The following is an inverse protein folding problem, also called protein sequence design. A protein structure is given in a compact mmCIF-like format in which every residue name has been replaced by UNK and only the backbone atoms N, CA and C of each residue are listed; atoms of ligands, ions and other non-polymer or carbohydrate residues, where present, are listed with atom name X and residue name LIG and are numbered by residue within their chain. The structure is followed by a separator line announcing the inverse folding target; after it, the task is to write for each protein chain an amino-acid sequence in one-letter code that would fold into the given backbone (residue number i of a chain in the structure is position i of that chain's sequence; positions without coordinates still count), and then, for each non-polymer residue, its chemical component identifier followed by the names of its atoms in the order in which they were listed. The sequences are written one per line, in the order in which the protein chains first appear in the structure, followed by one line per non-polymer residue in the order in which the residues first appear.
data_IF_604451630411
#
_entry.id   IF_604451630411
#
_cell.length_a   1.000
_cell.length_b   1.000
_cell.length_c   1.000
_cell.angle_alpha   90.00
_cell.angle_beta   90.00
_cell.angle_gamma   90.00
#
_symmetry.space_group_name_H-M   'P 1'
#
loop_
_entity.id
_entity.type
_entity.pdbx_description
1 polymer ?
#
# COMPACT_ATOMS: atom_id res chain seq x y z
N UNK A 1 -32.12 -10.48 61.71
CA UNK A 1 -31.08 -9.50 60.79
C UNK A 1 -31.57 -10.16 59.03
N UNK A 2 -32.18 -9.56 58.48
CA UNK A 2 -32.86 -10.14 57.22
C UNK A 2 -31.91 -10.65 56.29
N UNK A 3 -32.07 -11.83 56.16
CA UNK A 3 -31.31 -12.31 54.68
C UNK A 3 -31.70 -11.36 53.61
N UNK A 4 -32.45 -10.37 53.05
CA UNK A 4 -32.20 -9.31 52.11
C UNK A 4 -30.85 -8.38 52.09
N UNK A 5 -30.06 -8.22 53.49
CA UNK A 5 -29.11 -7.28 53.64
C UNK A 5 -27.69 -8.60 53.11
N UNK A 6 -27.78 -10.05 53.32
CA UNK A 6 -26.45 -10.50 52.83
C UNK A 6 -26.51 -10.95 51.21
N UNK A 7 -27.84 -10.79 51.03
CA UNK A 7 -28.01 -10.95 49.40
C UNK A 7 -27.24 -9.56 48.65
N UNK A 8 -27.96 -8.82 49.31
CA UNK A 8 -27.53 -7.07 48.69
C UNK A 8 -25.72 -7.02 48.97
N UNK A 9 -25.40 -7.42 49.38
CA UNK A 9 -23.44 -7.62 50.04
C UNK A 9 -22.78 -8.24 49.08
N UNK A 10 -23.08 -9.51 49.22
CA UNK A 10 -22.80 -10.94 48.25
C UNK A 10 -23.19 -10.44 46.70
N UNK A 11 -24.30 -9.70 45.74
CA UNK A 11 -24.41 -8.77 44.23
C UNK A 11 -23.19 -7.64 44.64
N UNK A 12 -22.81 -7.09 45.04
CA UNK A 12 -21.84 -5.88 45.18
C UNK A 12 -20.66 -6.40 45.03
N UNK A 13 -20.14 -7.38 45.42
CA UNK A 13 -18.70 -7.96 45.58
C UNK A 13 -18.65 -8.59 44.00
N UNK A 14 -19.48 -9.27 43.99
CA UNK A 14 -19.70 -10.34 42.80
C UNK A 14 -19.52 -9.07 41.26
N UNK A 15 -20.19 -7.90 41.35
CA UNK A 15 -20.07 -6.71 40.47
C UNK A 15 -18.92 -5.86 40.08
N UNK A 16 -18.26 -6.08 41.30
CA UNK A 16 -16.66 -5.03 41.84
C UNK A 16 -15.56 -6.62 41.37
N UNK A 17 -15.41 -7.71 41.03
CA UNK A 17 -14.86 -8.79 40.77
C UNK A 17 -15.37 -8.59 38.74
N UNK A 18 -16.36 -8.35 38.23
CA UNK A 18 -16.39 -7.65 36.52
C UNK A 18 -15.82 -6.52 36.04
N UNK A 19 -15.11 -5.62 37.60
CA UNK A 19 -14.43 -4.82 36.47
C UNK A 19 -13.23 -4.49 36.96
N UNK A 20 -12.44 -5.52 36.31
CA UNK A 20 -11.49 -5.53 35.96
C UNK A 20 -11.05 -7.49 35.36
N UNK A 21 -12.20 -7.90 33.99
CA UNK A 21 -12.04 -8.58 33.19
C UNK A 21 -11.34 -7.19 32.01
N UNK A 22 -10.16 -7.94 32.17
CA UNK A 22 -9.46 -7.54 30.78
C UNK A 22 -10.02 -8.14 29.91
N UNK A 23 -11.06 -7.20 28.78
CA UNK A 23 -11.75 -8.10 27.35
C UNK A 23 -10.91 -8.56 26.60
N UNK A 24 -10.30 -9.78 27.03
CA UNK A 24 -9.45 -10.82 25.79
C UNK A 24 -10.92 -10.48 25.00
N UNK A 25 -10.77 -10.12 23.74
CA UNK A 25 -11.26 -11.05 22.45
C UNK A 25 -11.50 -11.83 22.04
N UNK A 26 -11.14 -12.84 22.20
CA UNK A 26 -10.31 -13.76 21.42
C UNK A 26 -11.06 -13.51 19.80
N UNK A 27 -10.15 -13.06 19.12
CA UNK A 27 -10.95 -13.27 17.61
C UNK A 27 -10.30 -14.76 17.31
N UNK A 28 -10.88 -15.57 16.37
CA UNK A 28 -10.76 -16.89 15.92
C UNK A 28 -9.63 -16.73 14.91
N UNK A 29 -8.45 -17.25 15.02
CA UNK A 29 -7.19 -17.86 14.22
C UNK A 29 -7.66 -18.76 13.33
N UNK A 30 -7.87 -18.34 11.88
CA UNK A 30 -8.32 -19.15 10.68
C UNK A 30 -6.99 -19.88 9.74
N UNK A 31 -6.87 -20.96 9.79
CA UNK A 31 -5.57 -21.87 9.11
C UNK A 31 -5.73 -21.76 8.17
N UNK A 32 -4.43 -21.33 7.63
CA UNK A 32 -3.75 -20.88 6.19
C UNK A 32 -3.00 -22.40 5.44
N UNK A 33 -2.60 -23.14 6.71
CA UNK A 33 -2.29 -24.65 6.44
C UNK A 33 -2.81 -25.32 4.83
N UNK A 34 -3.90 -24.97 4.05
CA UNK A 34 -4.44 -25.25 2.72
C UNK A 34 -2.96 -25.00 1.62
N UNK A 35 -2.43 -23.89 1.80
CA UNK A 35 -1.33 -23.58 0.88
C UNK A 35 0.41 -24.13 1.14
N UNK A 36 0.36 -25.17 2.36
CA UNK A 36 1.73 -25.29 2.87
C UNK A 36 2.59 -26.12 1.59
N UNK A 37 1.78 -26.71 0.54
CA UNK A 37 2.54 -27.05 -0.18
C UNK A 37 2.63 -26.14 -1.72
N UNK A 38 2.15 -25.17 -1.15
CA UNK A 38 2.25 -24.27 -2.98
C UNK A 38 3.34 -23.87 -3.03
N UNK A 39 3.55 -23.77 -4.63
CA UNK A 39 5.18 -22.77 -4.54
C UNK A 39 5.01 -21.38 -4.53
N UNK A 40 3.63 -20.71 -4.92
CA UNK A 40 3.74 -19.58 -4.36
C UNK A 40 1.81 -19.10 -4.35
N UNK A 41 1.76 -18.11 -3.00
CA UNK A 41 0.45 -17.45 -2.52
C UNK A 41 0.03 -16.15 -3.22
N UNK A 42 -1.18 -16.15 -3.72
CA UNK A 42 -1.71 -14.60 -4.36
C UNK A 42 -3.29 -14.56 -3.01
N UNK A 43 -2.78 -13.46 -3.23
CA UNK A 43 -3.93 -13.03 -2.35
C UNK A 43 -4.66 -11.75 -3.17
N UNK A 44 -5.93 -11.94 -2.88
CA UNK A 44 -7.07 -10.91 -3.58
C UNK A 44 -8.22 -10.51 -2.94
N UNK A 45 -9.05 -9.12 -2.98
CA UNK A 45 -10.48 -9.42 -2.50
C UNK A 45 -11.05 -8.63 -3.84
N UNK A 46 -12.66 -8.59 -3.59
CA UNK A 46 -13.39 -8.40 -4.84
C UNK A 46 -14.90 -7.94 -3.42
N UNK A 47 -15.72 -7.11 -3.73
CA UNK A 47 -16.90 -6.88 -3.32
C UNK A 47 -17.74 -8.19 -2.23
N UNK A 48 -17.13 -9.82 -3.24
CA UNK A 48 -17.65 -10.68 -2.92
C UNK A 48 -16.62 -11.03 -1.61
N UNK A 49 -15.80 -10.63 -1.34
CA UNK A 49 -14.87 -11.10 -0.10
C UNK A 49 -13.54 -11.01 -0.28
N UNK A 50 -12.76 -11.94 0.60
CA UNK A 50 -11.11 -11.86 0.72
C UNK A 50 -10.78 -13.10 0.16
N UNK A 51 -10.13 -13.60 -0.92
CA UNK A 51 -9.26 -14.55 -0.96
C UNK A 51 -8.00 -15.13 -0.92
N UNK A 52 -7.35 -16.24 -1.02
CA UNK A 52 -6.44 -16.46 -1.33
C UNK A 52 -6.08 -17.90 -2.08
N UNK A 53 -5.38 -17.57 -2.77
CA UNK A 53 -4.99 -18.77 -4.26
C UNK A 53 -3.71 -19.24 -4.22
N UNK A 54 -3.51 -20.91 -4.38
CA UNK A 54 -2.21 -21.17 -5.27
C UNK A 54 -2.02 -22.23 -5.52
N UNK A 55 -0.61 -22.73 -6.01
CA UNK A 55 -0.72 -23.94 -7.10
C UNK A 55 0.20 -24.85 -6.60
N UNK A 56 0.57 -25.98 -6.54
CA UNK A 56 1.74 -26.60 -6.66
C UNK A 56 1.58 -27.83 -7.53
N UNK A 57 2.56 -27.53 -8.74
CA UNK A 57 2.64 -29.08 -9.49
C UNK A 57 1.10 -28.88 -10.43
N UNK A 58 0.53 -30.53 -10.01
CA UNK A 58 -0.97 -30.25 -11.20
C UNK A 58 -2.25 -30.00 -10.16
N UNK A 59 -1.81 -29.19 -8.36
CA UNK A 59 -3.15 -28.81 -8.09
C UNK A 59 -3.07 -27.60 -7.32
N UNK A 60 -4.42 -26.64 -7.70
CA UNK A 60 -4.56 -25.45 -7.02
C UNK A 60 -5.22 -25.17 -6.07
N UNK A 61 -5.44 -24.69 -5.08
CA UNK A 61 -5.94 -24.10 -4.13
C UNK A 61 -6.29 -23.40 -3.59
N UNK A 62 -7.36 -22.99 -3.38
CA UNK A 62 -8.29 -21.87 -2.87
C UNK A 62 -8.35 -21.99 -1.25
N UNK A 63 -8.55 -20.02 -0.54
CA UNK A 63 -9.50 -20.00 0.55
C UNK A 63 -9.96 -19.16 0.59
N UNK A 64 -11.33 -18.78 1.53
CA UNK A 64 -12.12 -17.57 1.27
C UNK A 64 -11.95 -17.50 2.92
N UNK A 65 -11.74 -16.27 3.12
CA UNK A 65 -11.82 -15.83 4.78
C UNK A 65 -13.04 -14.85 4.57
N UNK A 66 -13.19 -14.30 3.89
CA UNK A 66 -14.82 -13.99 3.94
C UNK A 66 -15.15 -13.93 2.60
N UNK A 67 -16.68 -14.10 2.69
CA UNK A 67 -17.01 -14.12 3.61
C UNK A 67 -17.31 -15.28 5.18
N UNK A 68 -16.68 -16.33 4.72
CA UNK A 68 -16.69 -17.48 5.55
C UNK A 68 -15.33 -18.10 4.88
N UNK A 69 -14.55 -18.41 6.10
CA UNK A 69 -13.24 -20.00 6.07
C UNK A 69 -13.66 -21.09 5.65
N UNK A 70 -13.30 -20.68 4.23
CA UNK A 70 -13.64 -22.46 3.24
C UNK A 70 -12.41 -22.45 2.87
N UNK A 71 -11.94 -23.64 2.32
CA UNK A 71 -10.93 -24.10 1.47
C UNK A 71 -11.06 -25.14 0.55
N UNK A 72 -10.96 -24.98 -0.76
CA UNK A 72 -11.38 -25.77 -1.89
C UNK A 72 -9.67 -26.01 -2.82
N UNK A 73 -9.78 -27.40 -3.09
CA UNK A 73 -8.42 -27.75 -3.93
C UNK A 73 -9.22 -28.87 -5.43
N UNK A 74 -8.40 -28.68 -6.43
CA UNK A 74 -8.47 -29.14 -7.56
C UNK A 74 -6.96 -29.76 -8.41
N UNK A 75 -7.41 -30.64 -8.19
CA UNK A 75 -5.90 -31.73 -9.13
C UNK A 75 -6.25 -31.66 -10.53
N UNK A 76 -5.50 -31.13 -11.33
CA UNK A 76 -5.73 -31.16 -13.32
C UNK A 76 -4.78 -32.64 -13.51
N UNK A 77 -5.10 -33.32 -14.42
CA UNK A 77 -4.35 -34.03 -15.05
C UNK A 77 -2.94 -34.22 -15.36
N UNK A 78 -3.17 -32.90 -15.87
CA UNK A 78 -1.41 -32.26 -16.33
C UNK A 78 -0.95 -31.13 -15.01
N UNK A 79 -0.23 -30.08 -15.26
CA UNK A 79 0.32 -29.02 -14.60
C UNK A 79 -0.21 -27.65 -14.75
N UNK A 80 -0.49 -26.68 -13.57
CA UNK A 80 -1.35 -25.69 -13.46
C UNK A 80 0.42 -24.43 -14.18
N UNK A 81 0.16 -23.93 -15.23
CA UNK A 81 0.65 -23.17 -15.94
C UNK A 81 0.29 -21.42 -15.82
N UNK A 82 1.55 -21.12 -15.35
CA UNK A 82 0.83 -19.42 -15.13
C UNK A 82 0.18 -18.94 -13.94
N UNK A 83 -0.08 -17.71 -14.09
CA UNK A 83 -0.79 -17.13 -12.45
C UNK A 83 -1.91 -17.54 -12.55
N UNK A 84 -2.97 -17.92 -11.00
CA UNK A 84 -4.13 -18.04 -11.32
C UNK A 84 -4.53 -16.88 -11.23
N UNK A 85 -5.50 -15.88 -11.84
CA UNK A 85 -6.64 -14.93 -11.88
C UNK A 85 -8.13 -14.64 -10.49
N UNK A 86 -8.34 -13.32 -9.54
CA UNK A 86 -9.45 -13.92 -9.10
C UNK A 86 -10.54 -13.19 -10.32
N UNK A 87 -11.50 -13.85 -10.83
CA UNK A 87 -12.98 -13.20 -11.18
C UNK A 87 -13.97 -12.93 -9.80
N UNK A 88 -14.13 -12.19 -9.09
CA UNK A 88 -15.08 -11.64 -8.04
C UNK A 88 -14.77 -13.04 -6.87
N UNK A 89 -15.37 -14.33 -7.35
CA UNK A 89 -15.07 -15.11 -5.86
C UNK A 89 -14.81 -16.23 -6.87
N UNK A 90 -14.43 -16.63 -8.10
CA UNK A 90 -13.92 -17.15 -8.54
C UNK A 90 -12.61 -17.17 -9.23
N UNK A 91 -11.26 -18.05 -8.73
CA UNK A 91 -10.63 -18.29 -9.22
C UNK A 91 -9.87 -19.21 -10.45
N UNK A 92 -9.71 -18.34 -11.49
CA UNK A 92 -9.20 -18.99 -12.86
C UNK A 92 -7.78 -19.21 -13.18
N UNK A 93 -7.39 -20.19 -13.77
CA UNK A 93 -6.33 -20.71 -14.12
C UNK A 93 -5.46 -21.29 -15.14
N UNK A 94 -4.85 -21.27 -15.74
CA UNK A 94 -4.74 -21.97 -16.98
C UNK A 94 -3.74 -23.16 -16.67
N UNK A 95 -4.21 -24.60 -17.28
CA UNK A 95 -3.63 -25.37 -16.93
C UNK A 95 -2.81 -26.28 -18.43
N UNK A 96 -1.83 -26.57 -18.65
CA UNK A 96 -1.29 -27.56 -19.48
C UNK A 96 -1.53 -29.28 -19.13
N UNK A 97 -2.70 -29.80 -20.35
CA UNK A 97 -2.30 -31.27 -19.57
C UNK A 97 -1.05 -31.90 -20.32
N UNK A 98 -1.45 -33.37 -20.44
CA UNK A 98 0.12 -34.46 -20.50
C UNK A 98 0.33 -34.73 -21.80
N UNK A 99 -0.73 -34.22 -22.77
CA UNK A 99 -0.91 -34.51 -24.30
C UNK A 99 -0.42 -32.62 -24.76
N UNK A 100 -0.23 -31.48 -23.70
CA UNK A 100 0.53 -30.28 -24.40
C UNK A 100 -0.27 -29.52 -24.69
N UNK A 101 -1.74 -29.38 -24.19
CA UNK A 101 -3.04 -28.53 -24.53
C UNK A 101 -3.30 -28.05 -23.77
N UNK A 102 -3.33 -26.54 -23.56
CA UNK A 102 -3.68 -25.63 -22.37
C UNK A 102 -5.01 -25.81 -22.36
N UNK A 103 -5.68 -25.39 -21.16
CA UNK A 103 -7.17 -25.15 -20.89
C UNK A 103 -6.78 -24.09 -19.25
N UNK A 104 -8.65 -23.78 -19.13
CA UNK A 104 -8.82 -23.47 -18.18
C UNK A 104 -9.68 -23.94 -17.51
N UNK A 105 -9.19 -23.65 -15.99
CA UNK A 105 -9.97 -24.59 -15.01
C UNK A 105 -10.68 -23.06 -14.18
N UNK A 106 -11.90 -22.87 -13.41
CA UNK A 106 -12.02 -22.10 -12.77
C UNK A 106 -13.25 -22.39 -11.60
N UNK A 107 -12.49 -22.37 -10.08
CA UNK A 107 -12.69 -22.77 -8.75
C UNK A 107 -13.55 -21.44 -8.32
N UNK A 108 -14.95 -21.71 -8.09
CA UNK A 108 -15.70 -20.64 -7.04
C UNK A 108 -14.97 -20.90 -5.31
N UNK A 109 -14.57 -19.97 -4.49
CA UNK A 109 -14.21 -19.91 -3.42
C UNK A 109 -15.33 -19.83 -2.17
N UNK A 110 -16.33 -19.52 -2.97
CA UNK A 110 -17.38 -20.05 -1.82
C UNK A 110 -17.88 -21.09 -1.61
N UNK A 111 -18.66 -22.13 -2.48
CA UNK A 111 -19.00 -23.06 -3.08
C UNK A 111 -18.26 -24.15 -3.23
N UNK A 112 -17.01 -24.18 -3.92
CA UNK A 112 -15.75 -25.05 -4.53
C UNK A 112 -16.66 -25.70 -6.10
N UNK A 113 -17.44 -25.01 -6.66
CA UNK A 113 -18.33 -25.39 -8.01
C UNK A 113 -16.61 -25.29 -8.88
N UNK A 114 -16.25 -26.24 -9.43
CA UNK A 114 -15.52 -26.35 -10.87
C UNK A 114 -16.20 -26.16 -11.88
N UNK A 115 -15.76 -25.27 -13.31
CA UNK A 115 -15.98 -25.26 -14.10
C UNK A 115 -14.59 -25.39 -14.84
N UNK A 116 -15.09 -25.38 -16.39
CA UNK A 116 -14.34 -26.07 -17.19
C UNK A 116 -14.21 -24.83 -18.83
N UNK A 117 -13.01 -24.12 -19.50
CA UNK A 117 -13.09 -22.97 -19.96
C UNK A 117 -12.65 -24.01 -20.96
N UNK A 118 -13.15 -24.58 -22.99
CA UNK A 118 -12.44 -25.24 -23.39
C UNK A 118 -12.61 -23.43 -24.34
N UNK A 119 -11.36 -23.83 -24.71
CA UNK A 119 -10.97 -22.59 -25.80
C UNK A 119 -9.95 -23.04 -26.77
N UNK A 120 -10.29 -23.41 -28.33
CA UNK A 120 -9.64 -24.10 -29.08
C UNK A 120 -8.17 -22.93 -29.69
N UNK A 121 -8.34 -22.05 -29.55
CA UNK A 121 -7.45 -21.19 -29.72
C UNK A 121 -6.62 -20.66 -28.88
N UNK A 122 -6.05 -21.45 -27.50
CA UNK A 122 -5.54 -21.17 -26.13
C UNK A 122 -3.88 -21.37 -26.21
N UNK A 123 -3.48 -22.22 -27.23
CA UNK A 123 -2.39 -23.01 -27.63
C UNK A 123 -1.67 -21.72 -28.55
N UNK A 124 -2.35 -21.03 -29.16
CA UNK A 124 -1.85 -19.79 -29.86
C UNK A 124 -1.29 -18.42 -28.92
N UNK A 125 -1.48 -18.88 -27.58
CA UNK A 125 -1.40 -17.52 -26.76
C UNK A 125 -0.65 -17.57 -25.40
N UNK A 126 0.15 -16.54 -24.97
CA UNK A 126 1.04 -16.50 -23.92
C UNK A 126 0.06 -16.39 -22.71
N UNK A 127 0.13 -18.05 -22.53
CA UNK A 127 -0.90 -17.73 -21.23
C UNK A 127 -0.40 -17.34 -19.60
N UNK A 128 0.44 -16.38 -19.63
CA UNK A 128 0.77 -15.51 -18.69
C UNK A 128 -0.21 -14.19 -18.38
N UNK A 129 -0.51 -14.23 -19.79
CA UNK A 129 -1.23 -12.87 -20.36
C UNK A 129 -2.82 -12.68 -20.46
N UNK A 130 -2.90 -13.96 -20.58
CA UNK A 130 -4.56 -14.50 -20.49
C UNK A 130 -5.14 -14.25 -19.14
N UNK A 131 -6.41 -13.26 -18.99
CA UNK A 131 -7.65 -12.87 -17.99
C UNK A 131 -8.79 -13.64 -18.56
N UNK A 132 -9.37 -13.96 -17.56
CA UNK A 132 -10.53 -14.91 -17.47
C UNK A 132 -11.58 -13.74 -16.78
N UNK A 133 -12.52 -13.39 -17.12
CA UNK A 133 -13.44 -12.33 -16.60
C UNK A 133 -14.60 -11.98 -17.15
N UNK A 134 -15.72 -12.26 -16.15
CA UNK A 134 -17.20 -11.75 -16.54
C UNK A 134 -17.34 -12.79 -18.07
N UNK A 135 -17.28 -14.19 -17.86
CA UNK A 135 -17.38 -15.01 -19.05
C UNK A 135 -16.72 -15.03 -20.50
N UNK A 136 -15.56 -14.16 -20.46
CA UNK A 136 -14.64 -14.28 -21.34
C UNK A 136 -13.09 -13.91 -21.17
N UNK A 137 -12.36 -14.34 -22.52
CA UNK A 137 -11.23 -14.51 -22.44
C UNK A 137 -11.16 -12.79 -23.01
N UNK A 138 -9.53 -12.16 -21.91
CA UNK A 138 -8.68 -11.44 -22.26
C UNK A 138 -7.53 -11.17 -23.00
N UNK A 139 -6.94 -11.02 -24.01
CA UNK A 139 -5.37 -11.31 -24.49
C UNK A 139 -4.94 -10.31 -24.70
N UNK A 140 -3.84 -9.95 -24.26
CA UNK A 140 -2.97 -8.42 -25.19
C UNK A 140 -2.24 -9.30 -26.59
N UNK A 141 -2.68 -8.15 -27.54
CA UNK A 141 -2.25 -8.54 -28.98
C UNK A 141 -1.23 -7.17 -29.44
N UNK A 142 0.16 -7.76 -30.07
CA UNK A 142 0.98 -6.27 -30.69
C UNK A 142 1.01 -6.74 -31.86
N UNK A 143 0.50 -5.65 -32.74
CA UNK A 143 0.73 -5.45 -34.73
C UNK A 143 1.72 -4.34 -34.05
N UNK A 144 2.33 -4.47 -35.19
CA UNK A 144 3.51 -3.22 -35.39
C UNK A 144 3.52 -2.27 -36.18
N UNK A 145 2.48 -1.41 -35.29
CA UNK A 145 2.73 -0.44 -34.03
C UNK A 145 2.13 -0.76 -32.85
N UNK A 146 1.29 -0.97 -32.86
CA UNK A 146 -0.17 -1.30 -31.65
C UNK A 146 0.20 -2.50 -30.81
N UNK A 147 0.02 -1.64 -29.41
CA UNK A 147 -0.22 -3.07 -28.20
C UNK A 147 -1.94 -2.60 -28.07
N UNK A 148 -2.75 -3.84 -27.90
CA UNK A 148 -4.06 -3.44 -27.57
C UNK A 148 -4.38 -4.78 -27.40
N UNK A 149 -5.83 -5.05 -26.68
CA UNK A 149 -6.68 -5.84 -25.74
C UNK A 149 -7.67 -6.01 -26.97
N UNK A 150 -7.87 -7.91 -27.14
CA UNK A 150 -8.64 -8.39 -27.66
C UNK A 150 -9.76 -8.81 -26.48
N UNK A 151 -10.92 -9.31 -26.55
CA UNK A 151 -11.79 -10.39 -25.89
C UNK A 151 -12.16 -11.55 -26.61
N UNK A 152 -12.35 -12.17 -26.54
CA UNK A 152 -13.22 -13.52 -26.68
C UNK A 152 -14.31 -14.25 -26.01
N UNK A 153 -14.93 -14.91 -26.79
CA UNK A 153 -16.08 -16.01 -25.95
C UNK A 153 -15.16 -17.28 -26.10
N UNK A 154 -15.73 -18.36 -25.15
CA UNK A 154 -15.53 -19.08 -24.85
C UNK A 154 -15.01 -20.11 -25.99
N UNK A 155 -15.92 -20.10 -27.23
CA UNK A 155 -15.84 -20.97 -28.39
C UNK A 155 -14.92 -20.60 -29.17
N UNK A 156 -13.96 -19.22 -28.71
CA UNK A 156 -12.74 -18.86 -29.95
C UNK A 156 -13.42 -17.78 -30.60
N UNK A 157 -14.60 -17.04 -30.72
CA UNK A 157 -14.75 -16.23 -31.47
C UNK A 157 -14.24 -14.85 -30.58
N UNK A 158 -13.69 -14.29 -31.95
CA UNK A 158 -13.40 -12.52 -31.50
C UNK A 158 -14.53 -12.40 -31.24
N UNK A 159 -14.76 -11.01 -29.78
CA UNK A 159 -15.74 -10.58 -29.44
C UNK A 159 -15.51 -8.47 -29.40
N UNK A 160 -14.47 -8.61 -28.94
CA UNK A 160 -13.98 -7.10 -29.09
C UNK A 160 -12.43 -6.52 -29.16
N UNK A 161 -12.24 -5.04 -30.36
CA UNK A 161 -10.68 -5.12 -29.75
C UNK A 161 -10.90 -3.53 -29.09
N UNK A 162 -10.19 -3.48 -28.10
CA UNK A 162 -9.85 -2.30 -27.01
C UNK A 162 -8.90 -1.70 -27.93
N UNK A 163 -8.78 -0.98 -28.17
CA UNK A 163 -7.56 0.45 -29.06
C UNK A 163 -7.76 1.09 -28.24
N UNK A 164 -6.73 2.42 -28.48
CA UNK A 164 -6.26 2.98 -27.25
C UNK A 164 -5.71 4.47 -28.29
N UNK A 165 -6.20 4.92 -29.35
CA UNK A 165 -5.53 5.95 -30.20
C UNK A 165 -4.23 6.24 -30.44
N UNK A 166 -3.30 5.57 -30.56
CA UNK A 166 -1.77 5.49 -30.80
C UNK A 166 -1.27 5.14 -29.50
N UNK A 167 -1.59 5.10 -28.09
CA UNK A 167 -1.48 4.16 -27.17
C UNK A 167 -0.87 2.91 -26.97
N UNK A 168 0.18 2.52 -26.57
CA UNK A 168 0.00 1.06 -26.33
C UNK A 168 -0.54 0.72 -24.81
N UNK A 169 -1.16 -0.50 -24.58
CA UNK A 169 -1.52 -1.43 -23.45
C UNK A 169 0.30 -1.54 -22.77
N UNK A 170 -0.08 -1.39 -21.62
CA UNK A 170 1.66 -2.56 -20.80
C UNK A 170 1.50 -3.17 -20.58
N UNK A 171 0.34 -3.17 -19.59
CA UNK A 171 -0.39 -4.59 -18.52
C UNK A 171 -2.07 -4.41 -18.80
N UNK A 172 -2.36 -5.85 -18.28
CA UNK A 172 -3.96 -5.77 -17.84
C UNK A 172 -4.33 -6.71 -16.78
N UNK A 173 -4.88 -6.06 -16.17
CA UNK A 173 -5.54 -7.14 -14.57
C UNK A 173 -6.84 -7.15 -14.41
N UNK A 174 -7.18 -7.88 -13.88
CA UNK A 174 -8.47 -8.16 -13.02
C UNK A 174 -8.64 -7.17 -11.59
N UNK A 175 -9.59 -6.72 -11.26
CA UNK A 175 -9.86 -5.85 -10.28
C UNK A 175 -11.24 -5.53 -9.85
N UNK A 176 -11.98 -6.44 -8.64
CA UNK A 176 -12.96 -6.63 -8.38
C UNK A 176 -14.29 -6.90 -9.68
N UNK A 177 -13.98 -7.81 -10.15
CA UNK A 177 -14.70 -8.33 -11.76
C UNK A 177 -14.49 -7.67 -12.69
N UNK A 178 -13.73 -6.81 -13.09
CA UNK A 178 -13.74 -6.01 -14.06
C UNK A 178 -12.44 -6.17 -15.03
N UNK A 179 -12.00 -5.87 -15.64
CA UNK A 179 -10.80 -5.76 -16.67
C UNK A 179 -10.04 -4.20 -16.89
N UNK A 180 -9.11 -3.90 -16.47
CA UNK A 180 -8.51 -2.86 -16.76
C UNK A 180 -7.44 -3.34 -17.62
N UNK A 181 -6.98 -1.85 -19.22
CA UNK A 181 -6.04 -1.94 -19.25
C UNK A 181 -5.12 -0.62 -18.82
N UNK A 182 -4.04 -0.93 -18.20
CA UNK A 182 -2.84 0.00 -18.18
C UNK A 182 -2.02 0.20 -19.31
N UNK A 183 -2.02 1.55 -19.99
CA UNK A 183 -0.93 1.81 -20.75
C UNK A 183 0.13 2.46 -20.19
N UNK A 184 1.39 2.41 -21.64
CA UNK A 184 2.78 2.98 -20.86
C UNK A 184 2.46 4.54 -20.19
N UNK A 185 2.01 4.52 -20.70
CA UNK A 185 1.60 6.96 -20.48
C UNK A 185 1.34 6.83 -18.72
N UNK A 186 0.54 5.42 -18.35
CA UNK A 186 0.31 5.86 -17.01
C UNK A 186 -1.71 5.86 -16.92
N UNK A 187 -1.85 6.34 -18.41
CA UNK A 187 -3.98 6.04 -18.40
C UNK A 187 -4.44 4.77 -18.12
N UNK A 188 -5.58 4.75 -17.23
CA UNK A 188 -5.97 3.47 -16.78
C UNK A 188 -7.14 3.32 -17.50
N UNK A 189 -7.70 2.52 -18.07
CA UNK A 189 -9.09 1.83 -18.71
C UNK A 189 -9.77 1.02 -18.21
N UNK A 190 -11.47 0.94 -17.65
CA UNK A 190 -11.92 -0.16 -17.68
C UNK A 190 -12.54 -0.66 -18.91
N UNK A 191 -12.58 -1.71 -19.28
CA UNK A 191 -12.86 -2.75 -20.64
C UNK A 191 -13.96 -3.08 -20.44
N UNK A 192 -15.53 -2.77 -20.68
CA UNK A 192 -16.33 -3.09 -20.51
C UNK A 192 -16.70 -4.12 -21.81
N UNK A 193 -17.78 -4.49 -22.28
CA UNK A 193 -18.53 -5.43 -22.95
C UNK A 193 -18.28 -5.15 -24.67
N UNK A 194 -17.82 -3.68 -24.76
CA UNK A 194 -17.47 -3.12 -26.07
C UNK A 194 -17.20 -1.99 -26.12
N UNK A 195 -16.47 -1.25 -25.29
CA UNK A 195 -16.21 -0.19 -24.58
C UNK A 195 -14.84 0.18 -24.24
N UNK A 196 -14.60 1.20 -23.91
CA UNK A 196 -12.93 1.65 -22.86
C UNK A 196 -13.86 2.79 -21.80
N UNK A 197 -13.95 2.78 -20.62
CA UNK A 197 -14.05 3.83 -19.97
C UNK A 197 -12.36 4.39 -19.02
N UNK A 198 -12.63 5.68 -19.29
CA UNK A 198 -11.44 5.80 -18.66
C UNK A 198 -11.86 5.98 -17.16
N UNK A 199 -10.50 5.44 -16.13
CA UNK A 199 -10.55 5.14 -14.67
C UNK A 199 -9.91 6.34 -14.37
N UNK A 200 -8.33 6.19 -14.63
CA UNK A 200 -7.77 7.36 -13.12
C UNK A 200 -6.26 7.01 -14.33
N UNK A 201 -4.87 8.11 -14.22
CA UNK A 201 -3.67 8.09 -14.36
C UNK A 201 -2.96 7.51 -13.22
N UNK A 202 -2.45 6.42 -13.35
CA UNK A 202 -0.97 6.18 -12.35
C UNK A 202 0.00 6.76 -12.75
N UNK A 203 0.72 6.89 -11.94
CA UNK A 203 2.32 7.93 -11.48
C UNK A 203 3.63 7.01 -12.20
N UNK A 204 3.48 5.70 -11.58
CA UNK A 204 3.86 4.72 -11.83
C UNK A 204 3.46 3.54 -12.58
N UNK A 205 4.20 2.69 -13.54
CA UNK A 205 3.72 2.11 -14.44
C UNK A 205 4.27 0.42 -14.26
N UNK A 206 4.97 0.80 -13.61
CA UNK A 206 6.06 -0.69 -13.48
C UNK A 206 5.51 -1.44 -11.74
N UNK A 207 5.76 -0.71 -10.79
CA UNK A 207 5.44 -1.20 -9.63
C UNK A 207 3.71 -0.87 -8.81
N UNK A 208 2.63 -1.11 -9.45
CA UNK A 208 1.39 -1.33 -8.94
C UNK A 208 1.03 -2.55 -8.52
N UNK A 209 0.06 -2.04 -7.14
CA UNK A 209 0.01 -3.73 -6.41
C UNK A 209 -2.13 -3.40 -6.24
N UNK A 210 -2.96 -4.43 -6.57
CA UNK A 210 -3.99 -4.21 -5.80
C UNK A 210 -4.02 -3.91 -4.60
N UNK A 211 -4.60 -3.40 -3.80
CA UNK A 211 -4.57 -3.11 -3.24
C UNK A 211 -6.40 -2.77 -2.42
N UNK A 212 -7.34 -3.63 -2.96
CA UNK A 212 -8.77 -3.47 -2.18
C UNK A 212 -9.47 -3.72 -3.88
N UNK A 213 -11.10 -3.63 -3.69
CA UNK A 213 -12.03 -3.86 -4.40
C UNK A 213 -12.38 -2.41 -4.81
N UNK A 214 -12.22 -2.44 -6.20
CA UNK A 214 -11.85 -1.07 -6.75
C UNK A 214 -10.58 0.27 -6.32
N UNK A 215 -9.65 -0.33 -6.12
CA UNK A 215 -8.52 0.39 -5.59
C UNK A 215 -7.41 -0.15 -6.22
N UNK A 216 -6.55 0.13 -6.04
CA UNK A 216 -4.93 -0.10 -6.47
C UNK A 216 -4.14 1.14 -6.12
N UNK A 217 -2.60 0.95 -5.52
CA UNK A 217 -1.93 1.25 -5.36
C UNK A 217 -0.15 1.27 -5.91
N UNK A 218 0.57 2.16 -5.90
CA UNK A 218 2.00 2.34 -6.62
C UNK A 218 2.96 2.02 -5.24
N UNK A 219 4.35 1.76 -5.80
CA UNK A 219 4.80 1.77 -4.51
C UNK A 219 5.61 2.98 -4.02
N UNK A 220 5.28 4.12 -4.39
CA UNK A 220 5.38 5.08 -3.35
C UNK A 220 4.39 5.46 -2.55
N UNK A 221 2.81 4.87 -2.68
CA UNK A 221 1.99 4.86 -1.90
C UNK A 221 0.71 5.73 -1.88
N UNK A 222 1.04 6.10 -3.21
CA UNK A 222 -0.26 6.81 -3.81
C UNK A 222 -1.64 5.65 -4.32
N UNK A 223 -2.99 5.73 -3.88
CA UNK A 223 -3.95 5.11 -3.64
C UNK A 223 -4.70 5.62 -5.62
N UNK A 224 -5.33 5.02 -6.05
CA UNK A 224 -5.76 5.16 -7.31
C UNK A 224 -7.08 4.47 -7.21
N UNK A 225 -8.24 5.42 -6.86
CA UNK A 225 -9.59 4.59 -7.29
C UNK A 225 -10.06 4.07 -9.13
N UNK A 226 -10.35 2.94 -8.94
CA UNK A 226 -10.51 2.87 -10.34
C UNK A 226 -11.75 3.15 -10.90
N UNK A 227 -13.00 3.03 -10.05
CA UNK A 227 -14.55 3.53 -10.08
C UNK A 227 -14.66 5.03 -10.56
N UNK A 228 -13.68 5.86 -9.59
CA UNK A 228 -13.31 7.18 -9.98
C UNK A 228 -12.25 8.15 -10.49
N UNK A 229 -12.20 9.01 -10.86
CA UNK A 229 -11.18 9.83 -11.26
C UNK A 229 -10.31 10.20 -10.13
N UNK A 230 -10.23 9.77 -8.88
CA UNK A 230 -9.75 10.48 -7.77
C UNK A 230 -8.41 9.69 -7.01
N UNK A 231 -7.51 10.34 -7.23
CA UNK A 231 -6.78 9.31 -6.52
C UNK A 231 -5.96 10.31 -4.86
N UNK A 232 -6.00 9.04 -3.95
CA UNK A 232 -5.44 9.56 -2.43
C UNK A 232 -3.74 9.56 -2.39
N UNK A 233 -3.30 10.48 -2.29
CA UNK A 233 -2.24 10.01 -1.60
C UNK A 233 -2.15 9.70 -0.16
N UNK A 234 -1.44 8.08 0.25
CA UNK A 234 -1.40 7.92 1.25
C UNK A 234 -1.33 9.18 2.52
N UNK A 235 -2.12 9.29 3.30
CA UNK A 235 -2.20 10.54 4.32
C UNK A 235 -1.03 10.21 5.37
N UNK A 236 -0.38 8.93 5.16
CA UNK A 236 0.75 8.47 6.14
C UNK A 236 2.22 7.89 5.97
N UNK A 237 2.09 7.81 4.72
CA UNK A 237 3.57 7.83 3.71
C UNK A 237 4.08 6.55 4.10
N UNK A 238 2.62 5.45 4.50
CA UNK A 238 4.02 4.22 4.72
C UNK A 238 3.55 3.14 3.26
N UNK A 239 5.05 2.94 2.54
CA UNK A 239 5.05 1.19 2.08
C UNK A 239 4.48 0.85 2.67
N UNK A 240 4.02 -0.60 2.22
CA UNK A 240 3.58 -1.79 2.61
C UNK A 240 3.65 -2.31 3.97
N UNK A 241 2.72 -2.74 4.74
CA UNK A 241 1.25 -3.49 3.97
C UNK A 241 0.12 -2.73 4.17
N UNK A 242 -0.03 -2.29 3.48
CA UNK A 242 -2.02 -1.79 3.63
C UNK A 242 -3.42 -2.59 2.97
N UNK A 243 -4.22 -1.92 3.31
CA UNK A 243 -5.69 -2.24 2.40
C UNK A 243 -6.64 -1.45 2.05
N UNK A 244 -7.63 -1.80 1.26
CA UNK A 244 -8.17 -0.43 0.87
C UNK A 244 -10.08 -1.40 1.06
N UNK A 245 -10.92 -0.56 1.69
CA UNK A 245 -12.43 -1.36 1.52
C UNK A 245 -13.35 -0.56 1.90
N UNK A 246 -14.30 -0.36 1.52
CA UNK A 246 -15.20 0.80 1.40
C UNK A 246 -15.05 2.24 1.67
N UNK A 247 -13.96 2.66 0.93
CA UNK A 247 -13.09 3.43 1.53
C UNK A 247 -12.57 4.14 2.75
N UNK A 248 -11.83 3.08 3.30
CA UNK A 248 -11.59 2.55 4.39
C UNK A 248 -10.18 2.19 4.02
N UNK A 249 -9.04 3.36 4.79
CA UNK A 249 -7.35 2.32 4.53
C UNK A 249 -7.22 1.75 6.20
N UNK A 250 -6.75 0.16 5.44
CA UNK A 250 -6.31 -0.54 6.95
C UNK A 250 -4.54 -0.62 6.75
N UNK A 251 -4.21 -0.19 8.02
CA UNK A 251 -2.70 -0.44 8.01
C UNK A 251 -1.99 -0.81 9.22
N UNK A 252 -1.09 -1.64 9.12
CA UNK A 252 -0.21 -1.65 10.36
C UNK A 252 0.85 -0.70 10.94
N UNK A 253 0.80 -0.28 12.35
CA UNK A 253 2.11 1.15 12.67
C UNK A 253 2.65 0.39 13.89
N UNK A 254 3.48 -0.03 14.08
CA UNK A 254 4.19 -1.22 15.07
C UNK A 254 3.45 -2.21 15.60
N UNK A 255 2.74 -1.93 17.01
CA UNK A 255 2.41 -3.09 17.39
C UNK A 255 0.73 -3.20 16.93
N UNK A 256 0.17 -2.01 16.03
CA UNK A 256 -1.37 -1.89 15.98
C UNK A 256 -1.57 -1.64 14.58
N UNK A 257 -2.91 -2.25 14.74
CA UNK A 257 -3.70 -2.19 13.26
C UNK A 257 -4.53 -0.81 13.69
N UNK A 258 -4.74 0.20 12.12
CA UNK A 258 -4.89 1.41 12.03
C UNK A 258 -6.16 1.09 10.97
N UNK A 259 -7.39 1.77 11.13
CA UNK A 259 -8.43 1.74 10.07
C UNK A 259 -9.06 3.39 10.19
N UNK A 260 -8.83 3.85 8.50
CA UNK A 260 -8.53 5.24 8.47
C UNK A 260 -9.54 5.84 7.50
N UNK A 261 -10.47 6.68 7.10
CA UNK A 261 -11.39 7.18 6.32
C UNK A 261 -10.38 7.59 5.19
N UNK A 262 -10.55 7.21 3.97
CA UNK A 262 -10.00 7.74 2.84
C UNK A 262 -10.90 9.44 2.58
N UNK A 263 -9.90 10.43 2.72
CA UNK A 263 -9.94 11.82 2.82
C UNK A 263 -10.97 12.65 4.35
N UNK A 264 -11.00 11.53 5.23
CA UNK A 264 -11.21 11.70 6.58
C UNK A 264 -9.91 11.87 8.45
N UNK A 265 -9.94 13.06 8.13
CA UNK A 265 -8.61 13.29 9.60
C UNK A 265 -9.41 11.96 10.46
N UNK A 266 -9.76 10.78 10.31
CA UNK A 266 -10.49 9.92 11.33
C UNK A 266 -9.78 8.77 11.58
N UNK A 267 -9.67 7.87 12.95
CA UNK A 267 -8.59 7.02 12.77
C UNK A 267 -9.21 6.33 14.02
N UNK A 268 -9.26 4.95 13.87
CA UNK A 268 -9.47 4.17 14.46
C UNK A 268 -8.29 2.75 14.98
N UNK A 269 -8.53 2.78 16.08
CA UNK A 269 -6.91 1.68 16.65
C UNK A 269 -7.65 0.01 16.78
N UNK A 270 -7.19 -1.11 16.46
CA UNK A 270 -6.91 -2.42 17.36
C UNK A 270 -6.13 -2.42 17.92
N UNK A 271 -5.67 -2.29 19.27
CA UNK A 271 -4.21 -2.72 20.10
C UNK A 271 -4.35 -4.09 19.95
N UNK A 272 -3.63 -4.60 19.03
CA UNK A 272 -3.01 -5.97 18.90
C UNK A 272 -2.11 -6.61 19.98
N UNK A 273 -2.61 -7.89 20.68
CA UNK A 273 -1.85 -8.70 21.55
C UNK A 273 -0.39 -9.06 21.14
N UNK A 274 -0.58 -9.05 19.43
CA UNK A 274 0.86 -9.82 19.01
C UNK A 274 1.43 -8.35 17.85
N UNK A 275 2.48 -8.20 17.41
CA UNK A 275 2.77 -7.94 16.35
C UNK A 275 2.19 -8.88 15.00
N UNK A 276 1.40 -7.82 13.97
CA UNK A 276 1.47 -8.75 12.78
C UNK A 276 2.03 -7.99 11.99
N UNK A 277 2.35 -8.71 10.65
CA UNK A 277 4.11 -8.71 9.81
C UNK A 277 2.95 -8.10 8.91
N UNK A 278 1.65 -8.48 7.98
CA UNK A 278 1.25 -8.34 6.74
C UNK A 278 -0.25 -8.18 7.23
N UNK A 279 -0.84 -7.17 6.14
CA UNK A 279 -1.89 -7.07 5.50
C UNK A 279 -2.68 -7.82 4.63
N UNK A 280 -3.41 -8.65 4.33
CA UNK A 280 -3.16 -9.30 3.50
C UNK A 280 -4.61 -8.86 2.24
N UNK A 281 -5.91 -8.50 2.73
CA UNK A 281 -6.94 -7.36 2.29
C UNK A 281 -7.71 -7.39 3.05
N UNK A 282 -8.72 -5.96 2.29
CA UNK A 282 -9.86 -5.91 2.89
C UNK A 282 -11.19 -6.21 2.02
N UNK A 283 -12.08 -6.76 2.51
CA UNK A 283 -13.61 -6.85 1.54
C UNK A 283 -14.49 -5.84 2.75
N UNK A 284 -15.53 -5.50 2.41
CA UNK A 284 -16.12 -4.53 3.16
C UNK A 284 -15.58 -3.44 4.15
N UNK A 285 -15.85 -3.53 5.46
CA UNK A 285 -15.55 -2.97 6.72
C UNK A 285 -14.82 -4.46 7.16
N UNK A 286 -14.12 -5.34 6.68
CA UNK A 286 -13.65 -5.96 7.39
C UNK A 286 -11.66 -6.21 6.78
N UNK A 287 -11.07 -6.81 7.22
CA UNK A 287 -10.05 -6.49 6.88
C UNK A 287 -8.93 -8.05 7.54
N UNK A 288 -8.51 -8.81 6.73
CA UNK A 288 -7.63 -10.11 6.70
C UNK A 288 -6.12 -9.86 7.49
N UNK A 289 -5.92 -10.04 8.72
CA UNK A 289 -4.34 -9.88 9.06
C UNK A 289 -3.48 -11.42 9.40
N UNK A 290 -2.46 -10.99 9.25
CA UNK A 290 -1.87 -12.40 9.23
C UNK A 290 -0.11 -12.03 10.54
N UNK A 291 0.05 -12.72 11.33
CA UNK A 291 0.98 -12.60 12.14
C UNK A 291 2.44 -13.46 11.41
N UNK A 292 1.71 -14.80 10.52
CA UNK A 292 2.83 -15.89 10.34
C UNK A 292 3.06 -16.30 9.17
N UNK A 293 2.22 -15.77 8.42
CA UNK A 293 1.54 -15.85 7.48
C UNK A 293 0.97 -17.83 6.79
N UNK A 294 0.72 -18.57 8.24
CA UNK A 294 0.49 -19.81 8.48
C UNK A 294 -0.76 -19.41 9.09
N UNK A 295 -1.43 -18.10 9.58
CA UNK A 295 -2.63 -18.09 10.51
C UNK A 295 -3.38 -16.51 9.88
N UNK A 296 -4.37 -16.12 9.85
CA UNK A 296 -5.39 -14.84 9.66
C UNK A 296 -6.00 -14.74 10.70
N UNK A 297 -6.59 -13.69 10.94
CA UNK A 297 -7.46 -12.96 11.78
C UNK A 297 -8.42 -11.90 11.42
N UNK A 298 -9.66 -12.13 11.13
CA UNK A 298 -10.56 -10.85 10.89
C UNK A 298 -10.99 -10.09 11.37
N UNK A 299 -10.79 -9.04 11.63
CA UNK A 299 -11.05 -7.85 11.68
C UNK A 299 -12.17 -6.83 11.29
N UNK A 300 -13.48 -6.88 11.95
CA UNK A 300 -14.45 -5.67 11.37
C UNK A 300 -14.13 -4.61 12.11
N UNK A 301 -14.84 -3.55 11.88
CA UNK A 301 -15.21 -1.87 12.00
C UNK A 301 -15.64 -2.13 13.71
N UNK A 302 -15.92 -3.26 14.34
CA UNK A 302 -16.22 -3.17 15.48
C UNK A 302 -15.15 -3.75 16.41
N UNK A 303 -14.09 -3.98 15.82
CA UNK A 303 -12.76 -4.58 16.73
C UNK A 303 -11.96 -3.33 16.46
N UNK A 304 -12.41 -2.13 15.93
CA UNK A 304 -11.72 -1.09 16.14
C UNK A 304 -12.32 -0.19 17.06
N UNK A 305 -11.45 0.23 17.78
CA UNK A 305 -11.79 1.58 18.93
C UNK A 305 -11.03 3.10 18.66
N UNK A 306 -12.13 3.96 18.90
CA UNK A 306 -11.55 5.31 18.41
C UNK A 306 -11.15 5.92 19.78
N UNK A 307 -10.04 6.65 18.97
CA UNK A 307 -8.79 6.93 20.15
C UNK A 307 -9.94 8.38 20.90
N UNK A 308 -9.79 8.61 21.61
CA UNK A 308 -10.66 9.17 22.15
C UNK A 308 -10.04 10.75 22.19
N UNK A 309 -10.40 11.57 21.37
CA UNK A 309 -9.80 13.03 21.55
C UNK A 309 -9.25 13.70 22.87
N UNK A 310 -7.62 13.82 22.77
CA UNK A 310 -7.06 14.50 23.76
C UNK A 310 -7.74 16.30 23.40
N UNK A 311 -8.91 16.44 24.13
CA UNK A 311 -9.19 17.63 24.03
C UNK A 311 -8.63 19.25 23.88
N UNK A 312 -7.44 19.71 23.00
CA UNK A 312 -6.56 20.75 22.72
C UNK A 312 -6.36 20.63 21.46
N UNK A 313 -7.24 20.64 20.06
CA UNK A 313 -7.11 20.70 19.20
C UNK A 313 -7.81 21.92 18.44
N UNK A 314 -7.40 22.78 18.37
CA UNK A 314 -8.29 24.48 18.04
C UNK A 314 -8.91 23.85 16.43
N UNK A 315 -10.09 23.71 16.16
CA UNK A 315 -10.35 23.23 14.94
C UNK A 315 -10.14 24.80 13.72
N UNK A 316 -8.71 24.60 12.46
CA UNK A 316 -8.94 25.01 11.65
C UNK A 316 -9.57 24.67 10.54
N UNK A 317 -10.63 25.03 10.00
CA UNK A 317 -11.70 24.75 8.73
C UNK A 317 -10.70 24.72 7.58
N UNK A 318 -11.25 24.22 6.59
CA UNK A 318 -10.67 24.10 4.99
C UNK A 318 -11.00 25.18 4.52
N UNK A 319 -9.36 25.95 3.87
CA UNK A 319 -10.11 26.87 2.90
C UNK A 319 -9.65 26.29 1.64
N UNK A 320 -10.54 27.08 0.81
CA UNK A 320 -10.31 26.17 -0.39
C UNK A 320 -9.22 26.63 -1.33
N UNK A 321 -8.83 26.17 -2.26
CA UNK A 321 -7.84 26.61 -3.36
C UNK A 321 -8.00 27.71 -3.77
N UNK A 322 -6.53 28.55 -4.24
CA UNK A 322 -5.97 29.26 -4.93
C UNK A 322 -4.75 28.79 -6.08
N UNK A 323 -5.57 28.98 -7.19
CA UNK A 323 -4.47 29.48 -8.63
C UNK A 323 -2.99 30.14 -8.15
N UNK A 324 -2.41 29.15 -8.80
CA UNK A 324 -0.52 29.90 -9.09
C UNK A 324 -0.68 31.22 -10.15
N UNK A 325 0.03 32.06 -8.71
CA UNK A 325 1.52 33.17 -9.71
C UNK A 325 1.99 34.25 -8.65
N UNK A 326 3.02 34.66 -8.90
CA UNK A 326 4.33 34.74 -7.91
C UNK A 326 5.03 35.67 -7.38
N UNK A 327 6.15 35.70 -6.34
CA UNK A 327 6.74 36.52 -5.96
C UNK A 327 6.24 36.85 -4.26
N UNK A 328 7.66 37.30 -3.65
CA UNK A 328 7.93 38.21 -3.11
C UNK A 328 8.15 37.97 -1.62
N UNK A 329 9.53 38.03 -1.21
CA UNK A 329 10.75 38.47 0.04
C UNK A 329 10.23 37.59 1.53
N UNK A 330 10.95 37.01 2.06
CA UNK A 330 11.43 36.84 3.32
C UNK A 330 10.54 37.69 4.45
N UNK A 331 10.19 37.07 5.57
CA UNK A 331 10.77 37.49 6.83
C UNK A 331 11.09 35.94 7.97
N UNK A 332 12.17 36.28 8.56
CA UNK A 332 12.29 35.11 9.61
C UNK A 332 11.49 34.74 10.73
N UNK A 333 11.38 34.07 11.29
CA UNK A 333 10.82 34.11 12.56
C UNK A 333 9.47 32.24 13.43
N UNK A 334 10.41 31.23 12.64
CA UNK A 334 9.46 30.40 14.01
C UNK A 334 9.83 28.96 12.89
N UNK A 335 11.40 28.60 13.19
CA UNK A 335 11.57 26.96 12.60
C UNK A 335 10.94 25.98 13.20
N UNK A 336 9.61 25.53 13.07
CA UNK A 336 8.97 24.50 13.40
C UNK A 336 9.82 23.16 13.29
N UNK A 337 10.75 22.37 13.62
CA UNK A 337 11.66 21.93 13.71
C UNK A 337 10.57 20.39 13.29
N UNK A 338 10.73 19.65 12.35
CA UNK A 338 9.72 18.47 11.72
C UNK A 338 10.45 17.58 12.01
N UNK A 339 9.76 16.51 12.90
CA UNK A 339 10.52 15.01 13.43
C UNK A 339 9.54 14.20 12.66
N UNK A 340 9.64 13.53 11.71
CA UNK A 340 9.10 12.58 10.44
C UNK A 340 9.87 11.61 10.85
N UNK A 341 8.32 10.79 10.36
CA UNK A 341 8.38 9.23 10.53
C UNK A 341 9.27 8.47 9.92
N UNK A 342 9.68 8.68 8.81
CA UNK A 342 10.97 8.02 8.30
C UNK A 342 12.27 8.25 9.13
N UNK A 343 12.33 9.01 9.80
CA UNK A 343 13.57 8.80 11.05
C UNK A 343 14.21 10.60 10.45
N UNK A 344 13.58 11.42 10.22
CA UNK A 344 14.51 12.72 10.17
C UNK A 344 14.24 13.67 10.78
N UNK A 345 15.38 14.68 11.07
CA UNK A 345 14.36 16.05 11.66
C UNK A 345 15.04 16.95 10.81
N UNK A 346 13.78 17.70 10.04
CA UNK A 346 13.83 18.55 9.50
C UNK A 346 13.26 19.54 9.31
N UNK A 347 13.72 21.22 8.55
CA UNK A 347 13.13 22.62 8.74
C UNK A 347 14.55 23.04 9.94
N UNK A 348 15.67 22.82 9.78
CA UNK A 348 16.93 23.21 10.78
C UNK A 348 17.37 23.81 9.73
N UNK A 349 17.93 25.11 10.54
CA UNK A 349 18.43 25.87 9.48
C UNK A 349 20.11 26.10 9.66
N UNK A 350 20.70 26.56 8.05
CA UNK A 350 22.02 26.23 8.52
C UNK A 350 22.46 27.13 9.85
N UNK A 351 23.65 26.70 10.36
CA UNK A 351 24.26 27.15 11.26
C UNK A 351 23.79 26.99 12.42
N UNK A 352 22.91 26.19 12.74
CA UNK A 352 21.87 26.28 14.09
C UNK A 352 23.04 25.31 14.87
N UNK A 353 23.38 24.97 16.22
CA UNK A 353 23.61 24.30 16.95
C UNK A 353 23.02 23.79 17.58
N UNK A 354 23.99 22.22 18.21
CA UNK A 354 23.27 21.18 18.98
C UNK A 354 22.54 21.78 20.26
N UNK A 355 23.50 22.65 21.11
CA UNK A 355 22.83 23.45 22.36
C UNK A 355 21.67 24.58 21.90
N UNK A 356 21.24 25.26 20.45
CA UNK A 356 20.32 25.90 20.76
C UNK A 356 18.82 25.07 20.19
N UNK A 357 19.14 23.89 19.33
CA UNK A 357 18.31 22.90 19.03
C UNK A 357 17.83 22.29 20.17
N UNK A 358 18.76 21.74 21.30
CA UNK A 358 18.02 20.83 22.66
C UNK A 358 16.94 22.69 23.74
N UNK A 359 17.49 23.60 23.29
CA UNK A 359 16.64 24.83 23.55
C UNK A 359 15.56 24.83 23.14
N UNK A 360 15.45 24.94 21.91
CA UNK A 360 14.15 25.08 21.43
C UNK A 360 13.02 23.40 21.02
N UNK A 361 13.90 21.87 21.44
CA UNK A 361 13.37 21.03 21.41
C UNK A 361 13.44 20.23 22.32
N UNK A 362 12.83 20.46 23.71
CA UNK A 362 13.43 20.50 25.21
C UNK A 362 13.35 18.58 25.27
N UNK A 363 12.83 17.71 23.86
CA UNK A 363 12.13 16.56 23.98
C UNK A 363 13.39 15.71 23.44
N UNK A 364 14.79 16.39 23.09
CA UNK A 364 15.67 15.91 22.49
C UNK A 364 16.63 15.91 24.01
N UNK A 365 16.96 14.31 24.39
CA UNK A 365 18.40 13.83 25.17
C UNK A 365 19.49 14.25 24.77
N UNK A 366 19.95 13.49 23.39
CA UNK A 366 21.16 13.80 22.98
C UNK A 366 21.27 14.15 21.87
N UNK A 367 22.80 14.62 21.19
CA UNK A 367 22.99 14.94 20.01
C UNK A 367 24.20 14.57 19.85
N UNK A 368 24.66 13.87 18.63
CA UNK A 368 25.94 13.43 18.25
C UNK A 368 25.82 13.44 16.56
N UNK A 369 27.19 13.36 16.17
CA UNK A 369 27.79 13.31 14.63
C UNK A 369 27.05 11.80 14.51
N UNK A 370 27.47 11.17 13.28
CA UNK A 370 27.29 10.47 12.36
C UNK A 370 27.88 9.00 12.78
N UNK A 371 28.77 9.19 13.62
CA UNK A 371 29.65 8.45 14.42
C UNK A 371 29.51 8.45 16.09
N UNK A 372 28.22 8.86 16.07
CA UNK A 372 28.26 8.56 17.87
C UNK A 372 28.82 9.63 18.87
N UNK A 373 29.62 10.74 18.14
CA UNK A 373 30.54 10.93 19.17
C UNK A 373 29.39 12.25 20.00
N UNK A 374 29.46 12.38 21.01
CA UNK A 374 28.67 13.79 21.39
C UNK A 374 28.73 15.26 20.59
N UNK A 375 28.36 15.90 20.01
CA UNK A 375 28.01 16.73 19.03
C UNK A 375 27.81 18.53 19.93
N UNK A 376 28.91 19.16 19.91
CA UNK A 376 28.74 20.28 20.50
C UNK A 376 28.71 21.65 19.63
N UNK A 377 28.97 21.38 18.50
CA UNK A 377 29.36 22.57 17.54
C UNK A 377 28.12 22.66 16.73
N UNK A 378 27.58 23.23 15.13
CA UNK A 378 27.32 23.44 14.27
C UNK A 378 26.63 21.60 13.91
N UNK A 379 25.12 21.95 13.64
CA UNK A 379 24.98 20.85 12.82
C UNK A 379 24.93 20.79 11.98
N UNK A 380 24.58 19.38 11.40
CA UNK A 380 24.97 19.45 9.78
C UNK A 380 24.47 18.16 9.31
N UNK A 381 23.88 18.24 8.37
CA UNK A 381 23.35 17.03 7.37
C UNK A 381 24.00 15.74 8.02
N UNK A 382 23.42 14.38 8.93
CA UNK A 382 23.63 13.12 8.78
C UNK A 382 24.39 13.24 10.54
N UNK A 383 23.63 14.21 11.40
CA UNK A 383 23.65 14.38 12.91
C UNK A 383 22.64 13.99 13.11
N UNK A 384 22.88 13.10 14.51
CA UNK A 384 21.76 12.32 15.43
C UNK A 384 21.32 13.22 16.38
N UNK A 385 19.89 12.91 16.61
CA UNK A 385 19.07 13.72 17.46
C UNK A 385 17.92 12.83 17.88
N UNK A 386 18.13 12.33 19.44
CA UNK A 386 17.76 11.29 20.31
C UNK A 386 16.75 12.16 21.22
N UNK A 387 15.54 11.38 20.98
CA UNK A 387 15.09 11.45 22.16
C UNK A 387 14.33 10.45 22.70
N UNK A 388 13.19 10.44 23.61
CA UNK A 388 12.88 9.42 24.74
C UNK A 388 12.48 8.04 23.76
N UNK A 389 11.84 8.56 22.22
CA UNK A 389 11.04 7.64 22.05
C UNK A 389 12.01 6.66 20.87
N UNK A 390 12.79 7.84 19.94
CA UNK A 390 13.56 7.30 18.66
C UNK A 390 14.60 7.79 18.18
N UNK A 391 15.63 7.96 17.36
CA UNK A 391 16.27 8.62 16.65
C UNK A 391 15.83 9.32 15.45
N UNK A 392 16.79 10.30 15.21
CA UNK A 392 16.38 11.26 14.16
C UNK A 392 17.78 11.86 13.77
N UNK A 393 17.55 11.71 12.06
CA UNK A 393 18.92 11.77 11.15
C UNK A 393 18.63 13.46 10.50
N UNK A 394 19.34 14.83 11.09
CA UNK A 394 19.40 15.71 10.75
C UNK A 394 18.90 16.07 9.05
N UNK A 395 18.66 17.08 8.96
CA UNK A 395 18.48 16.89 7.45
C UNK A 395 18.30 18.94 7.17
N UNK A 396 19.71 19.09 6.94
CA UNK A 396 20.00 20.90 6.69
C UNK A 396 19.74 20.67 5.16
N UNK A 397 18.84 21.33 4.65
CA UNK A 397 18.80 21.86 3.25
C UNK A 397 20.04 22.54 2.78
N UNK A 398 20.35 21.76 1.39
CA UNK A 398 21.74 22.73 0.88
C UNK A 398 23.29 21.58 1.35
N UNK A 399 22.99 21.44 2.53
CA UNK A 399 24.30 20.51 2.81
C UNK A 399 24.35 19.32 2.55
N UNK A 400 24.56 19.05 1.12
CA UNK A 400 24.09 17.79 0.31
C UNK A 400 25.64 16.41 0.94
N UNK A 401 26.47 17.32 1.32
CA UNK A 401 28.25 16.76 1.59
C UNK A 401 28.21 16.59 3.14
N UNK A 402 27.36 16.80 3.84
CA UNK A 402 27.49 16.83 5.57
C UNK A 402 28.55 17.64 5.75
N UNK A 403 28.72 18.59 5.61
CA UNK A 403 30.18 19.35 5.59
C UNK A 403 29.42 20.43 7.03
N UNK A 404 28.35 21.16 6.87
CA UNK A 404 27.59 22.21 7.76
C UNK A 404 27.89 23.44 6.90
N UNK A 405 27.58 23.57 6.00
CA UNK A 405 28.03 24.38 5.24
C UNK A 405 27.74 23.98 3.70
N UNK A 406 26.93 25.11 3.40
CA UNK A 406 26.77 24.71 1.83
C UNK A 406 27.70 25.37 0.97
N UNK A 407 28.45 24.81 -0.23
CA UNK A 407 29.26 25.39 -0.81
C UNK A 407 29.30 24.47 -2.32
N UNK A 408 30.54 24.91 -2.33
CA UNK A 408 30.25 24.24 -4.17
C UNK A 408 30.89 22.40 -4.54
N UNK A 409 30.84 22.01 -3.48
CA UNK A 409 30.92 20.84 -3.15
C UNK A 409 29.46 20.15 -2.87
N UNK A 410 28.75 20.36 -2.38
CA UNK A 410 27.27 20.54 -2.73
C UNK A 410 26.71 20.47 -3.88
N UNK A 411 26.55 21.31 -4.77
CA UNK A 411 26.36 21.74 -6.04
C UNK A 411 27.31 20.14 -6.71
N UNK A 412 28.46 19.96 -6.69
CA UNK A 412 29.15 19.07 -7.39
C UNK A 412 28.73 16.80 -6.97
N UNK A 413 28.01 17.68 -5.82
CA UNK A 413 27.49 16.23 -5.42
C UNK A 413 26.44 15.80 -5.91
N UNK A 414 25.23 16.94 -6.15
CA UNK A 414 24.34 16.65 -6.99
C UNK A 414 24.61 16.81 -8.24
N UNK A 415 25.55 17.15 -9.10
CA UNK A 415 25.92 17.11 -10.19
C UNK A 415 26.15 15.43 -10.56
N UNK A 416 27.01 14.71 -9.93
CA UNK A 416 27.42 13.71 -9.80
C UNK A 416 26.37 12.73 -9.77
N UNK A 417 25.28 12.99 -8.55
CA UNK A 417 24.03 12.28 -9.04
C UNK A 417 23.23 12.04 -10.25
N UNK A 418 23.19 13.31 -10.89
CA UNK A 418 22.36 13.72 -12.20
C UNK A 418 22.79 12.91 -13.16
N UNK A 419 24.47 12.66 -12.97
CA UNK A 419 25.40 11.89 -14.24
C UNK A 419 25.58 10.09 -13.62
N UNK A 420 24.36 9.90 -12.62
CA UNK A 420 24.36 8.39 -12.18
C UNK A 420 26.22 8.42 -11.81
N UNK A 421 26.83 9.10 -11.50
CA UNK A 421 28.34 8.56 -11.33
C UNK A 421 28.44 8.17 -9.35
N UNK A 422 27.15 9.20 -8.98
CA UNK A 422 27.25 8.71 -7.64
C UNK A 422 25.72 8.99 -6.68
N UNK A 423 25.22 8.20 -6.48
CA UNK A 423 23.47 8.56 -6.05
C UNK A 423 23.64 9.00 -4.82
N UNK A 424 22.96 9.73 -5.04
CA UNK A 424 22.32 9.99 -2.99
C UNK A 424 21.57 9.50 -2.37
N UNK A 425 21.68 9.06 -1.23
CA UNK A 425 21.13 8.04 -0.48
C UNK A 425 20.55 9.57 1.17
N UNK A 426 19.13 8.85 1.59
CA UNK A 426 18.49 9.47 2.98
C UNK A 426 18.69 10.52 3.39
N UNK A 427 19.40 11.59 4.24
CA UNK A 427 19.37 12.58 4.62
C UNK A 427 20.12 13.06 3.34
N UNK A 428 21.28 12.73 3.12
CA UNK A 428 21.53 14.25 1.99
C UNK A 428 20.79 13.79 0.62
N UNK A 429 20.31 12.68 0.12
CA UNK A 429 19.27 13.28 -1.19
C UNK A 429 18.17 13.79 -0.56
N UNK A 430 17.55 14.21 0.86
CA UNK A 430 16.55 15.35 1.42
C UNK A 430 17.00 16.54 1.11
N UNK A 431 18.41 16.51 1.92
CA UNK A 431 19.27 17.78 1.90
C UNK A 431 19.03 18.17 0.39
N UNK A 432 19.50 17.40 -0.93
CA UNK A 432 19.34 17.70 -2.35
C UNK A 432 18.30 18.47 -2.93
N UNK A 433 17.74 17.71 -2.36
CA UNK A 433 15.79 18.38 -2.69
C UNK A 433 15.71 20.17 -2.38
N UNK A 434 16.29 20.76 -2.43
CA UNK A 434 16.17 22.26 -1.74
C UNK A 434 15.13 23.11 -2.15
N UNK A 435 14.33 22.73 -3.44
CA UNK A 435 13.18 23.26 -3.43
C UNK A 435 11.77 22.83 -3.04
N UNK A 436 12.01 21.31 -2.58
CA UNK A 436 10.69 20.84 -1.92
C UNK A 436 10.20 20.38 -2.74
N UNK A 437 10.19 19.66 -4.55
CA UNK A 437 9.44 19.19 -5.14
C UNK A 437 9.41 17.88 -5.25
N UNK A 438 9.75 17.05 -4.14
CA UNK A 438 10.14 15.89 -3.82
C UNK A 438 11.22 15.11 -5.05
N UNK A 439 11.84 15.91 -6.07
CA UNK A 439 12.94 15.45 -7.18
C UNK A 439 14.16 16.14 -6.28
N UNK A 440 15.22 15.40 -6.84
CA UNK A 440 16.63 16.25 -6.85
C UNK A 440 17.21 16.20 -8.70
N UNK A 441 16.71 17.47 -9.38
CA UNK A 441 17.31 17.50 -10.52
C UNK A 441 17.84 19.33 -10.88
N UNK A 442 17.90 19.76 -12.01
CA UNK A 442 18.84 20.83 -12.45
C UNK A 442 18.15 22.13 -11.69
N UNK A 443 16.77 22.11 -10.88
CA UNK A 443 16.83 23.18 -10.38
C UNK A 443 17.22 22.90 -8.99
N UNK A 444 17.76 21.96 -8.18
CA UNK A 444 18.11 21.74 -6.98
C UNK A 444 19.29 22.55 -7.35
N UNK A 445 20.15 21.90 -8.27
CA UNK A 445 21.48 22.17 -8.59
C UNK A 445 22.20 23.75 -8.23
N UNK A 446 20.90 23.98 -9.46
CA UNK A 446 20.97 25.91 -9.58
C UNK A 446 20.67 26.66 -8.37
N UNK A 447 19.77 26.31 -7.46
CA UNK A 447 19.53 27.24 -6.61
C UNK A 447 20.45 26.72 -5.47
N UNK A 448 21.42 25.85 -4.67
CA UNK A 448 22.57 25.18 -3.89
C UNK A 448 23.51 26.23 -4.76
N UNK A 449 23.39 26.17 -5.93
CA UNK A 449 24.96 26.90 -6.52
C UNK A 449 24.84 28.42 -6.22
N UNK A 450 23.57 28.84 -6.35
CA UNK A 450 23.24 30.07 -6.20
C UNK A 450 23.62 30.79 -4.34
N UNK A 451 23.70 29.96 -3.33
CA UNK A 451 23.55 29.70 -2.31
C UNK A 451 25.48 29.63 -1.56
N UNK A 452 26.57 29.39 -2.79
CA UNK A 452 27.37 29.40 -2.42
C UNK A 452 28.29 31.10 -2.48
#
# INVERSE_FOLDING_TARGET
MSIKRVINLSVAVMIIFFAANFSAFAVEKISVNTFNSCDEIFCDSSDSGVFAYGYSGKTIYTQSFIPSAKSYSFTADGGFVGEPKLDKETVCAVYMTDDFNYHILCINCINGSVTYVEFDGLNDFNYNTVLVCNGRLYVMKTDEPYCYVVSYDFNGNRIFDYKFSEKNVNEIRINNGFVYAFLYDGSVFRLDNSSVEYCNTVRETNDIYNCGAGFISDNKGYIYSLNENTTYTNMYMQSKPFAVGMENIYYINANSIYCSSLGENYIEQYNAAFRYDNIFYSCEKAVAVTEDYNSAIILSNTDFQSEKPNSNIVETQPKTNPTVKPAGSKSAGSSNYAFTDDGYLSNVDIGKTAAQLKKSCPQIISVTDKNGNKLSGKLKTGSVVTTKDRRYTVVILGDVTGTGEINSNDSKAIMKSLINENELFGAYKKAADYNLDGSVDNKDLVLIAQKN
#
